data_IF_995062705615
#
_entry.id   IF_995062705615
#
_cell.length_a   1.000
_cell.length_b   1.000
_cell.length_c   1.000
_cell.angle_alpha   90.00
_cell.angle_beta   90.00
_cell.angle_gamma   90.00
#
_symmetry.space_group_name_H-M   'P 1'
#
loop_
_entity.id
_entity.type
_entity.pdbx_description
1 polymer ?
#
# COMPACT_ATOMS: atom_id res chain seq x y z
N UNK A 1 -1.50 7.56 -16.20
CA UNK A 1 -0.80 8.45 -15.72
C UNK A 1 -1.04 7.49 -14.70
N UNK A 2 0.36 6.66 -13.92
CA UNK A 2 0.84 5.68 -13.10
C UNK A 2 0.38 5.78 -11.84
N UNK A 3 -0.77 5.71 -11.80
CA UNK A 3 -0.68 5.67 -9.73
C UNK A 3 0.04 4.28 -9.14
N UNK A 4 0.00 3.50 -9.69
CA UNK A 4 0.94 2.29 -9.48
C UNK A 4 2.46 2.77 -8.92
N UNK A 5 3.17 3.61 -9.48
CA UNK A 5 4.20 4.59 -9.38
C UNK A 5 3.68 5.40 -8.44
N UNK A 6 2.96 6.24 -8.30
CA UNK A 6 2.57 7.18 -6.83
C UNK A 6 2.68 6.75 -5.67
N UNK A 7 1.95 5.63 -5.87
CA UNK A 7 1.31 4.75 -4.63
C UNK A 7 2.92 3.95 -4.07
N UNK A 8 3.42 3.23 -4.96
CA UNK A 8 4.79 2.31 -5.09
C UNK A 8 5.99 3.81 -4.11
N UNK A 9 6.00 5.47 -4.43
CA UNK A 9 6.78 6.02 -4.30
C UNK A 9 6.23 6.72 -2.48
N UNK A 10 5.15 6.80 -2.66
CA UNK A 10 4.10 7.15 -0.94
C UNK A 10 4.53 6.08 0.10
N UNK A 11 4.86 4.64 -0.39
CA UNK A 11 4.80 3.88 0.47
C UNK A 11 6.33 3.50 0.87
N UNK A 12 6.98 3.77 0.03
CA UNK A 12 8.57 3.40 0.02
C UNK A 12 8.89 4.59 1.11
N UNK A 13 8.27 5.54 1.26
CA UNK A 13 8.52 6.81 2.07
C UNK A 13 9.06 6.66 3.26
N UNK A 14 10.10 6.41 4.26
CA UNK A 14 11.35 5.95 4.78
C UNK A 14 10.51 5.74 6.62
N UNK A 15 9.17 6.66 6.81
CA UNK A 15 8.65 7.09 8.36
C UNK A 15 7.28 7.07 8.19
N UNK A 16 6.51 5.76 7.51
CA UNK A 16 5.04 6.01 7.25
C UNK A 16 4.60 4.90 8.10
N UNK A 17 3.70 5.47 9.25
CA UNK A 17 2.71 5.11 10.10
C UNK A 17 2.00 4.41 9.75
N UNK A 18 1.47 4.19 8.33
CA UNK A 18 0.47 3.24 8.09
C UNK A 18 0.86 1.92 8.31
N UNK A 19 2.28 1.66 7.57
CA UNK A 19 3.14 0.72 7.32
C UNK A 19 3.15 0.22 8.96
N UNK A 20 3.81 0.87 9.69
CA UNK A 20 4.11 0.66 11.25
C UNK A 20 2.50 0.03 12.13
N UNK A 21 1.41 0.95 11.71
CA UNK A 21 0.26 0.47 12.24
C UNK A 21 -0.14 -1.25 11.58
N UNK A 22 0.55 -1.15 10.35
CA UNK A 22 -0.30 -2.26 9.79
C UNK A 22 0.34 -3.58 10.36
N UNK A 23 1.81 -4.01 10.55
CA UNK A 23 3.31 -4.68 10.85
C UNK A 23 3.59 -4.51 12.29
N UNK A 24 3.10 -3.55 12.78
CA UNK A 24 3.93 -3.40 14.37
C UNK A 24 5.55 -3.67 13.94
N UNK A 25 6.09 -3.26 13.28
CA UNK A 25 7.30 -2.93 12.83
C UNK A 25 7.97 -1.16 11.75
N UNK A 26 8.92 -0.97 12.27
CA UNK A 26 9.27 -0.53 11.12
C UNK A 26 9.97 -1.27 9.85
N UNK A 27 9.84 -0.18 8.68
CA UNK A 27 10.88 -1.08 7.65
C UNK A 27 12.17 -0.79 7.89
N UNK A 28 12.84 -1.64 7.70
CA UNK A 28 13.87 -1.19 8.03
C UNK A 28 14.77 -0.91 6.75
N UNK A 29 14.63 -1.73 5.42
CA UNK A 29 14.79 -1.78 4.23
C UNK A 29 14.24 -2.40 3.30
N UNK A 30 13.93 -1.27 1.76
CA UNK A 30 12.84 -2.05 0.43
C UNK A 30 13.67 -2.80 -0.11
N UNK A 31 13.98 -3.62 -0.60
CA UNK A 31 14.22 -4.95 -1.74
C UNK A 31 14.23 -4.47 -2.75
N UNK A 32 14.91 -4.44 -3.88
CA UNK A 32 14.28 -4.97 -5.11
C UNK A 32 14.49 -6.34 -5.86
N UNK A 33 13.45 -6.66 -5.91
CA UNK A 33 13.32 -8.08 -6.45
C UNK A 33 12.65 -8.32 -7.88
N UNK A 34 13.94 -8.46 -8.59
CA UNK A 34 13.34 -8.72 -10.28
C UNK A 34 13.13 -10.53 -10.18
N UNK A 35 11.65 -10.94 -11.02
CA UNK A 35 11.50 -12.42 -11.04
C UNK A 35 11.86 -12.49 -12.74
N UNK A 36 12.79 -13.16 -12.70
CA UNK A 36 13.46 -14.05 -14.12
C UNK A 36 12.40 -14.32 -14.89
N UNK A 37 11.60 -14.79 -14.38
CA UNK A 37 9.96 -15.30 -15.27
C UNK A 37 9.38 -14.24 -16.44
N UNK A 38 9.14 -14.81 -17.44
CA UNK A 38 8.49 -13.72 -18.46
C UNK A 38 6.84 -14.08 -17.73
N UNK A 39 6.78 -14.92 -16.84
CA UNK A 39 5.14 -15.20 -16.51
C UNK A 39 4.78 -15.25 -15.75
N UNK A 40 5.56 -14.32 -14.65
CA UNK A 40 5.02 -13.91 -13.25
C UNK A 40 4.79 -12.19 -13.08
N UNK A 41 3.95 -11.86 -12.78
CA UNK A 41 3.70 -10.84 -12.68
C UNK A 41 4.70 -9.78 -11.59
N UNK A 42 5.18 -8.93 -11.95
CA UNK A 42 6.28 -7.85 -10.61
C UNK A 42 5.61 -7.75 -9.31
N UNK A 43 6.43 -8.64 -8.33
CA UNK A 43 6.17 -8.40 -7.07
C UNK A 43 6.08 -6.19 -6.80
N UNK A 44 5.30 -6.14 -6.32
CA UNK A 44 4.89 -4.53 -5.83
C UNK A 44 6.21 -3.85 -4.64
N UNK A 45 6.26 -4.53 -3.55
CA UNK A 45 7.05 -4.07 -2.39
C UNK A 45 7.43 -4.99 -1.71
N UNK A 46 8.76 -5.13 -1.24
CA UNK A 46 9.53 -6.26 -0.36
C UNK A 46 10.40 -5.50 0.37
N UNK A 47 10.30 -5.87 1.13
CA UNK A 47 10.98 -4.90 2.59
C UNK A 47 11.78 -6.09 3.91
N UNK A 48 12.52 -5.72 4.39
CA UNK A 48 12.86 -6.48 5.41
C UNK A 48 12.64 -5.21 6.45
N UNK A 49 11.72 -5.71 7.76
CA UNK A 49 11.26 -5.09 8.89
C UNK A 49 12.73 -5.20 10.19
N UNK A 50 12.37 -4.14 11.04
CA UNK A 50 13.29 -3.79 12.16
C UNK A 50 13.31 -4.78 12.98
N UNK A 51 12.81 -6.03 12.92
CA UNK A 51 12.06 -7.17 14.25
C UNK A 51 12.40 -8.37 13.00
N UNK A 52 13.25 -7.82 12.28
CA UNK A 52 13.89 -8.93 10.94
C UNK A 52 12.90 -10.03 10.44
N UNK A 53 11.57 -9.54 9.69
CA UNK A 53 10.18 -10.11 9.34
C UNK A 53 10.52 -10.34 7.89
N UNK A 54 10.53 -10.53 7.05
CA UNK A 54 10.35 -10.05 5.41
C UNK A 54 8.59 -9.78 5.62
N UNK A 55 8.83 -9.14 4.68
CA UNK A 55 7.61 -7.85 4.58
C UNK A 55 7.29 -8.14 3.18
N UNK A 56 6.17 -8.60 2.19
CA UNK A 56 5.59 -8.36 0.94
C UNK A 56 4.65 -7.51 1.32
N UNK A 57 4.31 -6.48 0.62
CA UNK A 57 2.91 -5.78 0.17
C UNK A 57 2.68 -5.56 -0.90
N UNK A 58 1.42 -5.80 -1.65
CA UNK A 58 0.89 -5.75 -2.90
C UNK A 58 -0.37 -4.81 -2.79
N UNK A 59 -0.37 -3.71 -3.73
CA UNK A 59 -1.11 -2.90 -4.39
C UNK A 59 -2.17 -2.90 -5.29
N UNK A 60 -3.25 -3.00 -5.05
CA UNK A 60 -4.52 -3.22 -5.88
C UNK A 60 -5.52 -2.24 -5.90
N UNK A 61 -6.25 -1.86 -7.29
CA UNK A 61 -7.33 -0.87 -7.26
C UNK A 61 -8.60 -1.54 -7.75
N UNK A 62 -8.20 -2.86 -8.69
CA UNK A 62 -9.08 -3.77 -9.31
C UNK A 62 -9.37 -4.57 -8.12
N UNK A 63 -10.46 -5.69 -8.17
CA UNK A 63 -10.64 -6.65 -7.94
C UNK A 63 -10.33 -7.86 -9.02
N UNK A 64 -9.30 -8.98 -8.11
CA UNK A 64 -8.47 -10.02 -8.96
C UNK A 64 -8.72 -10.83 -8.54
N UNK A 65 -9.94 -12.11 -9.22
CA UNK A 65 -10.01 -13.40 -8.87
C UNK A 65 -8.70 -14.13 -8.40
N UNK A 66 -7.62 -14.23 -9.11
CA UNK A 66 -6.68 -15.06 -9.50
C UNK A 66 -5.47 -14.77 -7.84
N UNK A 67 -6.15 -13.03 -7.26
CA UNK A 67 -5.14 -12.71 -6.32
C UNK A 67 -4.98 -13.96 -5.36
N UNK A 68 -5.40 -14.77 -4.52
CA UNK A 68 -5.12 -15.32 -3.62
C UNK A 68 -3.81 -16.26 -4.37
N UNK A 69 -4.33 -17.16 -5.15
CA UNK A 69 -3.09 -17.79 -5.71
C UNK A 69 -1.66 -17.24 -6.09
N UNK A 70 -1.71 -16.30 -7.02
CA UNK A 70 -0.32 -14.73 -6.79
C UNK A 70 0.02 -15.18 -5.53
N UNK A 71 -0.20 -14.28 -4.64
CA UNK A 71 -0.13 -13.72 -3.02
C UNK A 71 0.76 -15.75 -2.93
N UNK A 72 0.35 -16.68 -3.02
CA UNK A 72 0.86 -17.88 -2.37
C UNK A 72 1.97 -18.32 -3.33
N UNK A 73 2.34 -18.15 -4.59
CA UNK A 73 3.36 -17.54 -5.78
C UNK A 73 4.65 -17.01 -5.53
N UNK A 74 4.25 -15.41 -4.91
CA UNK A 74 4.92 -14.84 -4.17
C UNK A 74 5.27 -15.43 -2.77
N UNK A 75 4.40 -16.05 -1.92
CA UNK A 75 4.74 -16.71 -0.81
C UNK A 75 6.27 -17.61 -1.26
N UNK A 76 5.84 -18.42 -1.56
CA UNK A 76 6.78 -20.05 -2.14
C UNK A 76 8.01 -19.23 -2.80
N UNK A 77 7.85 -18.31 -3.77
CA UNK A 77 9.38 -17.46 -4.35
C UNK A 77 10.20 -17.05 -3.09
N UNK A 78 9.12 -16.07 -2.16
CA UNK A 78 10.23 -14.70 -1.32
C UNK A 78 10.71 -16.27 -0.33
N UNK A 79 9.94 -17.52 0.23
CA UNK A 79 10.69 -18.25 0.94
C UNK A 79 12.17 -18.88 0.28
N UNK A 80 11.54 -19.08 -0.54
CA UNK A 80 12.90 -19.78 -1.41
C UNK A 80 13.81 -19.09 -1.53
N UNK A 81 14.19 -18.14 -1.59
CA UNK A 81 15.17 -16.98 -2.39
C UNK A 81 16.12 -16.45 -0.74
N UNK A 82 14.80 -16.28 0.37
CA UNK A 82 15.24 -15.43 1.65
C UNK A 82 15.54 -16.44 2.82
N UNK A 83 14.59 -17.90 2.38
CA UNK A 83 15.30 -18.70 3.42
C UNK A 83 13.75 -18.25 4.69
N UNK A 84 12.99 -17.00 5.01
CA UNK A 84 12.52 -16.68 5.54
C UNK A 84 11.32 -16.48 4.98
N UNK A 85 10.05 -17.26 5.90
CA UNK A 85 8.61 -17.04 5.03
C UNK A 85 8.03 -15.51 5.25
N UNK A 86 7.98 -14.92 4.48
CA UNK A 86 7.32 -13.78 4.04
C UNK A 86 6.05 -13.27 5.04
N UNK A 87 5.79 -12.24 5.59
CA UNK A 87 4.46 -11.55 5.89
C UNK A 87 4.14 -10.87 4.95
N UNK A 88 2.77 -11.61 4.39
CA UNK A 88 1.80 -10.88 3.32
C UNK A 88 0.61 -9.87 3.38
N UNK A 89 0.67 -8.72 3.15
CA UNK A 89 -0.47 -8.07 2.58
C UNK A 89 -0.86 -7.63 1.66
N UNK A 90 -1.82 -7.16 1.67
CA UNK A 90 -2.42 -6.12 0.14
C UNK A 90 -3.23 -5.18 0.50
N UNK A 91 -2.66 -4.13 0.21
CA UNK A 91 -3.98 -2.77 0.22
C UNK A 91 -4.20 -2.46 -1.11
N UNK A 92 -5.85 -2.75 -0.72
CA UNK A 92 -7.21 -2.58 -1.98
C UNK A 92 -7.57 -0.61 -2.10
N UNK A 93 -6.85 -0.29 -2.86
CA UNK A 93 -7.68 0.92 -3.02
C UNK A 93 -8.94 1.67 -4.06
N UNK A 94 -8.88 0.48 -4.54
CA UNK A 94 -10.15 0.49 -5.70
C UNK A 94 -11.71 1.02 -5.19
N UNK A 95 -12.35 1.56 -6.31
CA UNK A 95 -13.44 2.14 -6.38
C UNK A 95 -14.62 1.23 -5.67
N UNK A 96 -14.56 0.16 -6.29
CA UNK A 96 -15.66 -1.00 -6.20
C UNK A 96 -15.04 -1.28 -4.20
N UNK A 97 -16.35 -1.69 -3.91
CA UNK A 97 -16.00 -2.48 -2.62
C UNK A 97 -15.15 -4.01 -3.03
N UNK A 98 -13.89 -3.99 -1.94
CA UNK A 98 -13.00 -5.35 -2.11
C UNK A 98 -13.52 -6.73 -1.76
N UNK A 99 -13.44 -7.67 -3.14
CA UNK A 99 -13.95 -8.65 -3.29
C UNK A 99 -13.62 -9.38 -3.67
N UNK A 100 -12.28 -9.68 -3.30
CA UNK A 100 -10.80 -10.23 -3.97
C UNK A 100 -11.16 -12.24 -3.06
N UNK A 101 -10.68 -12.82 -3.37
CA UNK A 101 -10.37 -14.13 -2.34
C UNK A 101 -8.86 -13.66 -1.69
N UNK A 102 -9.20 -13.96 -0.10
CA UNK A 102 -7.96 -14.01 1.02
C UNK A 102 -7.41 -15.40 0.99
N UNK A 103 -8.17 -16.43 0.69
CA UNK A 103 -7.69 -17.75 1.39
C UNK A 103 -7.63 -18.79 -0.09
N UNK A 104 -6.88 -19.37 0.41
CA UNK A 104 -6.79 -21.15 -0.13
C UNK A 104 -7.18 -21.93 0.24
N UNK A 105 -7.85 -22.85 0.22
CA UNK A 105 -8.23 -24.26 0.90
C UNK A 105 -8.54 -25.11 0.66
N UNK A 106 -7.43 -26.43 0.26
CA UNK A 106 -7.76 -27.82 -0.32
C UNK A 106 -7.32 -28.61 1.18
N UNK A 107 -7.23 -29.67 0.20
CA UNK A 107 -7.36 -31.09 0.91
C UNK A 107 -5.93 -31.24 2.35
N UNK A 108 -5.07 -30.79 1.64
CA UNK A 108 -3.48 -30.70 2.10
C UNK A 108 -2.68 -29.38 2.32
N UNK A 109 -3.47 -28.28 1.72
CA UNK A 109 -2.92 -26.90 1.86
C UNK A 109 -4.03 -25.67 2.31
N UNK A 110 -3.67 -24.83 3.77
CA UNK A 110 -4.30 -23.59 3.78
C UNK A 110 -3.74 -22.38 3.31
N UNK A 111 -4.05 -21.32 2.85
CA UNK A 111 -3.35 -20.62 2.79
C UNK A 111 -3.81 -18.98 2.64
N UNK A 112 -3.58 -18.14 3.70
CA UNK A 112 -4.16 -16.77 3.72
C UNK A 112 -3.44 -15.96 3.69
N UNK A 113 -3.67 -14.20 2.88
CA UNK A 113 -2.85 -13.23 3.32
C UNK A 113 -4.44 -12.50 3.86
N UNK A 114 -3.47 -11.07 4.38
CA UNK A 114 -4.45 -10.23 4.80
C UNK A 114 -4.76 -9.17 3.88
N UNK A 115 -5.70 -9.02 3.08
CA UNK A 115 -5.94 -7.93 2.58
C UNK A 115 -6.86 -7.13 3.70
N UNK A 116 -6.37 -5.10 2.88
CA UNK A 116 -6.56 -3.81 3.53
C UNK A 116 -7.47 -3.24 2.27
N UNK A 117 -9.08 -2.69 3.13
CA UNK A 117 -9.33 -1.99 2.34
C UNK A 117 -9.18 -0.37 3.18
N UNK A 118 -8.57 0.48 2.57
CA UNK A 118 -7.78 1.83 2.84
C UNK A 118 -9.33 2.76 3.40
N UNK A 119 -10.60 1.93 2.62
CA UNK A 119 -11.98 2.99 3.03
C UNK A 119 -12.24 2.31 4.12
N UNK A 120 -11.81 1.10 4.87
CA UNK A 120 -12.15 0.93 6.41
C UNK A 120 -11.22 1.52 7.27
N UNK A 121 -10.09 1.94 7.17
CA UNK A 121 -9.19 2.95 7.31
C UNK A 121 -9.48 4.17 8.51
N UNK A 122 -9.24 4.62 10.06
CA UNK A 122 -9.81 6.22 9.98
C UNK A 122 -8.50 7.01 9.29
N UNK A 123 -9.45 7.94 8.43
CA UNK A 123 -7.79 9.27 8.20
C UNK A 123 -7.36 9.93 9.24
N UNK A 124 -7.99 10.33 10.44
CA UNK A 124 -7.26 11.18 11.33
C UNK A 124 -6.37 10.61 11.81
N UNK A 125 -5.80 9.52 11.79
CA UNK A 125 -4.66 8.75 12.45
C UNK A 125 -3.47 9.43 11.51
N UNK A 126 -4.09 9.30 10.16
CA UNK A 126 -3.00 9.37 9.27
C UNK A 126 -3.01 11.19 8.61
N UNK A 127 -4.01 12.06 8.54
CA UNK A 127 -4.29 13.01 8.89
C UNK A 127 -3.31 14.00 9.89
N UNK A 128 -2.82 13.12 11.04
CA UNK A 128 -2.22 13.57 12.93
C UNK A 128 -0.54 13.45 11.83
N UNK A 129 0.01 12.45 11.61
CA UNK A 129 0.98 12.37 11.19
C UNK A 129 2.08 13.38 11.21
N UNK A 130 3.40 13.47 11.36
CA UNK A 130 4.05 14.58 10.51
C UNK A 130 4.63 14.11 9.42
N UNK A 131 4.25 12.97 8.69
CA UNK A 131 4.75 12.64 7.20
C UNK A 131 3.93 12.95 6.77
N UNK A 132 3.82 13.93 5.16
CA UNK A 132 3.45 14.40 4.40
C UNK A 132 2.98 13.23 3.42
N UNK A 133 3.57 12.00 3.32
CA UNK A 133 2.88 10.75 2.74
C UNK A 133 1.71 10.10 3.13
N UNK A 134 1.84 10.14 4.78
CA UNK A 134 0.60 9.43 5.47
C UNK A 134 -0.39 10.24 4.99
N UNK A 135 -0.14 11.55 5.20
CA UNK A 135 -1.40 12.65 4.92
C UNK A 135 -1.75 12.55 3.73
N UNK A 136 -0.93 12.25 2.61
CA UNK A 136 -1.97 12.06 1.15
C UNK A 136 -2.14 11.14 1.04
N UNK A 137 -1.97 9.64 1.90
CA UNK A 137 -2.56 8.21 1.30
C UNK A 137 -4.16 8.76 2.75
N UNK A 138 -4.11 9.31 3.21
CA UNK A 138 -5.40 9.75 4.46
C UNK A 138 -6.44 9.88 3.06
N UNK A 139 -6.01 10.55 1.92
CA UNK A 139 -7.34 10.89 1.44
C UNK A 139 -8.18 9.15 0.64
N UNK A 140 -7.15 8.62 0.43
CA UNK A 140 -7.94 6.73 0.25
C UNK A 140 -8.53 6.29 1.52
N UNK A 141 -8.57 6.45 2.59
CA UNK A 141 -9.36 6.60 4.26
C UNK A 141 -10.81 6.95 4.05
N UNK A 142 -11.13 6.54 5.08
CA UNK A 142 -12.58 6.89 5.28
C UNK A 142 -12.28 8.20 5.80
N UNK A 143 -12.94 9.26 5.48
CA UNK A 143 -13.35 10.71 5.35
C UNK A 143 -14.82 10.82 6.35
N UNK A 144 -14.21 11.51 7.23
CA UNK A 144 -15.54 11.97 8.16
C UNK A 144 -15.97 12.81 7.59
N UNK A 145 -15.10 14.16 7.30
CA UNK A 145 -15.75 15.52 6.20
C UNK A 145 -14.14 15.53 5.38
N UNK A 146 -14.54 15.52 4.16
CA UNK A 146 -14.12 15.65 2.62
C UNK A 146 -13.29 16.94 3.03
N UNK A 147 -14.28 17.53 2.76
CA UNK A 147 -13.85 19.52 2.92
C UNK A 147 -12.59 19.43 3.45
N UNK A 148 -12.97 19.25 4.88
CA UNK A 148 -11.76 19.83 5.94
C UNK A 148 -10.37 18.69 6.13
N UNK A 149 -10.68 17.69 5.63
CA UNK A 149 -9.60 16.63 5.21
C UNK A 149 -8.52 17.14 3.84
N UNK A 150 -8.89 17.61 3.16
CA UNK A 150 -8.68 17.98 2.36
C UNK A 150 -8.18 19.46 2.38
N UNK A 151 -8.42 20.56 3.13
CA UNK A 151 -7.88 21.32 3.45
C UNK A 151 -6.72 21.43 4.54
N UNK A 152 -6.96 20.67 4.98
CA UNK A 152 -5.98 19.80 6.37
C UNK A 152 -4.52 19.61 4.83
N UNK A 153 -4.87 18.60 4.63
CA UNK A 153 -3.63 18.10 3.67
C UNK A 153 -2.85 19.22 2.97
N UNK A 154 -3.72 19.76 1.90
CA UNK A 154 -3.55 21.50 1.17
C UNK A 154 -2.52 22.38 2.02
N UNK A 155 -3.21 23.20 3.37
CA UNK A 155 -2.31 23.38 4.26
C UNK A 155 -0.87 22.61 4.75
N UNK A 156 -0.96 21.52 5.20
CA UNK A 156 0.25 20.75 5.00
C UNK A 156 1.41 20.67 3.93
N UNK A 157 0.51 20.73 2.51
CA UNK A 157 1.89 21.09 1.35
C UNK A 157 2.25 22.29 1.16
N UNK A 158 1.54 23.35 1.35
CA UNK A 158 1.80 24.88 1.62
C UNK A 158 2.95 25.06 2.67
N UNK A 159 3.43 23.89 3.58
CA UNK A 159 3.90 24.08 4.82
C UNK A 159 5.13 23.55 4.22
N UNK A 160 5.34 22.89 3.01
CA UNK A 160 6.87 22.22 2.47
C UNK A 160 7.55 23.21 2.11
N UNK A 161 8.92 22.86 2.03
CA UNK A 161 9.78 23.42 1.04
C UNK A 161 9.46 23.58 -0.43
N UNK A 162 9.59 24.76 -1.29
CA UNK A 162 9.03 24.93 -2.66
C UNK A 162 9.43 24.06 -3.78
N UNK A 163 10.42 22.55 -3.62
CA UNK A 163 10.72 21.73 -4.24
C UNK A 163 9.81 20.43 -4.16
N UNK A 164 9.58 20.71 -3.09
CA UNK A 164 8.35 19.32 -2.31
C UNK A 164 6.85 19.63 -2.92
N UNK A 165 6.51 20.84 -3.02
CA UNK A 165 5.31 21.25 -2.78
C UNK A 165 4.24 20.59 -4.28
N UNK A 166 5.24 20.45 -5.37
CA UNK A 166 4.96 20.61 -6.93
C UNK A 166 4.46 18.47 -6.62
N UNK A 167 5.71 18.27 -6.45
CA UNK A 167 5.70 17.02 -5.98
C UNK A 167 4.34 16.28 -5.33
N UNK A 168 4.58 16.56 -3.81
CA UNK A 168 2.95 16.13 -3.13
C UNK A 168 1.86 16.40 -4.16
N UNK A 169 1.62 18.22 -4.36
CA UNK A 169 0.35 18.12 -5.08
C UNK A 169 0.14 17.41 -6.58
N UNK A 170 0.81 16.79 -7.42
CA UNK A 170 0.52 15.67 -8.13
C UNK A 170 0.51 14.80 -8.00
N UNK A 171 0.82 13.82 -6.84
CA UNK A 171 0.81 12.82 -5.77
C UNK A 171 -0.66 12.97 -5.53
N UNK A 172 -1.29 14.25 -4.74
CA UNK A 172 -2.71 14.25 -4.25
C UNK A 172 -3.75 14.31 -5.37
N UNK A 173 -3.16 14.75 -6.34
CA UNK A 173 -4.15 14.56 -7.74
C UNK A 173 -4.16 13.56 -7.90
N UNK A 174 -3.67 12.38 -8.57
CA UNK A 174 -3.51 11.48 -8.69
C UNK A 174 -3.98 10.46 -7.91
N UNK A 175 -3.77 10.44 -6.72
CA UNK A 175 -4.81 9.42 -5.51
C UNK A 175 -6.09 9.84 -5.37
N UNK A 176 -6.01 11.50 -5.70
CA UNK A 176 -8.27 11.92 -5.56
C UNK A 176 -8.69 11.18 -6.50
N UNK A 177 -7.53 11.06 -8.49
CA UNK A 177 -8.39 10.49 -9.11
C UNK A 177 -8.96 8.54 -8.72
N UNK A 178 -8.21 8.39 -8.12
CA UNK A 178 -8.77 6.77 -7.93
C UNK A 178 -9.97 6.44 -6.67
N UNK A 179 -10.37 8.22 -6.17
CA UNK A 179 -11.76 7.88 -5.56
C UNK A 179 -12.54 8.96 -6.29
N UNK A 180 -12.90 9.50 -6.98
CA UNK A 180 -13.77 10.45 -7.98
C UNK A 180 -13.18 10.96 -8.80
N UNK A 181 -13.96 9.89 -10.15
CA UNK A 181 -13.35 10.70 -11.39
C UNK A 181 -13.90 11.61 -12.36
N UNK A 182 -14.46 12.60 -11.35
CA UNK A 182 -15.32 13.82 -11.29
C UNK A 182 -14.28 15.04 -11.14
N UNK A 183 -13.46 14.78 -10.49
CA UNK A 183 -12.52 16.12 -10.18
C UNK A 183 -11.36 16.10 -11.03
#
# INVERSE_FOLDING_TARGET
MHFDTTLKALFQASRLRLLESLTHAAVREWINVEIPNTRMSKLDLVAWLTDGRLYHLELQSGNDPDMARRMIEYYLLLWRWYGVAPVQQLIYVGRQPLAMPTEIQHENMTFRYRAIDMRELDSEVFLQSPAIEDNLLAILCRLNDKPMAVRRILTRIEQLPSSQRLNAMSQLLVLSGLRDPAT
#
